data_IF_187087686245
#
_entry.id   IF_187087686245
#
_cell.length_a   1.000
_cell.length_b   1.000
_cell.length_c   1.000
_cell.angle_alpha   90.00
_cell.angle_beta   90.00
_cell.angle_gamma   90.00
#
_symmetry.space_group_name_H-M   'P 1'
#
loop_
_entity.id
_entity.type
_entity.pdbx_description
1 polymer ?
#
# COMPACT_ATOMS: atom_id res chain seq x y z
N UNK A 1 21.94 10.64 -9.54
CA UNK A 1 21.50 9.55 -9.56
C UNK A 1 21.19 8.99 -8.06
N UNK A 2 20.65 9.01 -7.16
CA UNK A 2 20.26 8.10 -6.37
C UNK A 2 20.54 6.74 -6.72
N UNK A 3 21.68 5.97 -6.33
CA UNK A 3 22.09 4.62 -6.48
C UNK A 3 20.60 3.86 -5.77
N UNK A 4 19.83 3.33 -6.96
CA UNK A 4 18.44 2.28 -7.07
C UNK A 4 19.13 1.31 -6.60
N UNK A 5 19.32 0.76 -5.42
CA UNK A 5 19.87 -0.78 -5.02
C UNK A 5 19.18 -1.53 -5.87
N UNK A 6 19.01 -1.85 -7.35
CA UNK A 6 18.70 -2.93 -8.17
C UNK A 6 19.25 -4.11 -7.76
N UNK A 7 20.10 -4.55 -7.00
CA UNK A 7 20.15 -5.67 -6.62
C UNK A 7 19.25 -6.31 -5.35
N UNK A 8 19.06 -5.17 -4.07
CA UNK A 8 17.78 -5.12 -3.29
C UNK A 8 16.39 -5.42 -3.76
N UNK A 9 16.30 -4.98 -5.14
CA UNK A 9 14.77 -5.03 -5.81
C UNK A 9 14.83 -6.49 -6.00
N UNK A 10 15.93 -6.76 -6.90
CA UNK A 10 15.77 -8.16 -7.97
C UNK A 10 15.49 -8.98 -6.46
N UNK A 11 16.38 -9.49 -5.66
CA UNK A 11 16.55 -10.25 -4.56
C UNK A 11 14.85 -10.33 -3.70
N UNK A 12 14.70 -8.43 -2.98
CA UNK A 12 13.35 -8.51 -2.41
C UNK A 12 11.75 -9.43 -3.69
N UNK A 13 12.25 -9.03 -4.98
CA UNK A 13 11.41 -9.11 -6.14
C UNK A 13 11.31 -10.75 -6.05
N UNK A 14 12.25 -11.80 -5.72
CA UNK A 14 12.40 -13.08 -6.24
C UNK A 14 12.02 -13.70 -4.74
N UNK A 15 12.24 -12.90 -3.76
CA UNK A 15 11.61 -14.01 -2.46
C UNK A 15 10.50 -13.99 -2.39
N UNK A 16 9.98 -12.36 -2.85
CA UNK A 16 8.71 -12.69 -2.84
C UNK A 16 7.43 -13.20 -3.44
N UNK A 17 8.09 -13.40 -4.82
CA UNK A 17 7.68 -14.50 -5.32
C UNK A 17 7.46 -15.92 -5.44
N UNK A 18 8.81 -15.93 -4.85
CA UNK A 18 8.68 -17.31 -4.37
C UNK A 18 7.54 -18.02 -3.40
N UNK A 19 7.50 -16.68 -2.12
CA UNK A 19 6.51 -17.25 -1.39
C UNK A 19 5.08 -17.39 -1.59
N UNK A 20 4.95 -16.42 -2.11
CA UNK A 20 3.48 -16.15 -3.15
C UNK A 20 3.32 -17.32 -4.31
N UNK A 21 4.16 -17.90 -4.81
CA UNK A 21 4.18 -19.61 -5.74
C UNK A 21 4.00 -20.77 -4.56
N UNK A 22 4.60 -20.42 -3.31
CA UNK A 22 4.73 -21.35 -1.94
C UNK A 22 3.11 -21.61 -1.80
N UNK A 23 3.16 -20.48 -1.33
CA UNK A 23 1.25 -20.19 -0.69
C UNK A 23 0.04 -20.58 -1.56
N UNK A 24 0.22 -20.87 -3.29
CA UNK A 24 -0.63 -20.74 -3.80
C UNK A 24 -0.53 -22.56 -3.52
N UNK A 25 0.38 -23.00 -3.26
CA UNK A 25 0.34 -24.65 -3.43
C UNK A 25 -0.84 -25.59 -2.26
N UNK A 26 -1.38 -24.54 -1.00
CA UNK A 26 -1.86 -24.85 -0.04
C UNK A 26 -3.44 -25.20 -0.92
N UNK A 27 -3.84 -26.19 -1.09
CA UNK A 27 -5.08 -26.79 -1.50
C UNK A 27 -6.04 -26.49 -0.70
N UNK A 28 -6.56 -26.57 0.49
CA UNK A 28 -7.35 -25.82 1.49
C UNK A 28 -7.51 -24.63 1.96
N UNK A 29 -7.76 -23.10 1.47
CA UNK A 29 -7.38 -21.83 1.81
C UNK A 29 -8.33 -21.57 2.66
N UNK A 30 -7.73 -21.59 4.40
CA UNK A 30 -8.29 -21.10 4.76
C UNK A 30 -8.67 -19.23 5.09
N UNK A 31 -8.97 -18.40 5.85
CA UNK A 31 -9.26 -17.01 5.28
C UNK A 31 -7.86 -16.66 5.25
N UNK A 32 -7.54 -16.76 6.52
CA UNK A 32 -5.74 -16.55 6.89
C UNK A 32 -4.97 -16.78 5.44
N UNK A 33 -5.70 -17.78 4.66
CA UNK A 33 -4.01 -17.96 3.84
C UNK A 33 -4.52 -17.61 2.57
N UNK A 34 -5.78 -17.00 2.25
CA UNK A 34 -6.42 -15.84 1.17
C UNK A 34 -5.63 -14.33 1.77
N UNK A 35 -6.06 -14.56 3.36
CA UNK A 35 -5.40 -12.78 3.33
C UNK A 35 -4.03 -12.57 3.32
N UNK A 36 -2.99 -14.01 3.59
CA UNK A 36 -2.05 -13.36 3.50
C UNK A 36 -1.04 -13.18 1.72
N UNK A 37 -1.98 -14.28 0.89
CA UNK A 37 -2.19 -14.21 -0.68
C UNK A 37 -2.44 -13.21 -0.85
N UNK A 38 -3.44 -12.24 -0.71
CA UNK A 38 -3.36 -10.77 -0.99
C UNK A 38 -2.69 -9.78 -0.31
N UNK A 39 -2.03 -10.10 0.81
CA UNK A 39 -0.85 -9.27 1.59
C UNK A 39 0.25 -9.54 0.45
N UNK A 40 0.83 -10.61 0.10
CA UNK A 40 1.73 -11.09 -0.67
C UNK A 40 1.51 -10.15 -1.86
N UNK A 41 0.28 -10.22 -2.81
CA UNK A 41 -0.01 -9.54 -4.18
C UNK A 41 0.45 -8.03 -4.28
N UNK A 42 -0.64 -7.56 -2.93
CA UNK A 42 -0.25 -5.99 -2.61
C UNK A 42 1.12 -5.72 -2.36
N UNK A 43 2.23 -6.29 -1.74
CA UNK A 43 3.55 -5.80 -1.59
C UNK A 43 4.02 -5.98 -2.63
N UNK A 44 3.74 -7.47 -4.03
CA UNK A 44 4.47 -7.50 -5.37
C UNK A 44 4.31 -6.01 -5.82
N UNK A 45 3.21 -5.74 -6.05
CA UNK A 45 2.66 -4.94 -6.98
C UNK A 45 2.87 -3.44 -6.40
N UNK A 46 3.10 -3.08 -5.20
CA UNK A 46 3.59 -1.81 -4.31
C UNK A 46 4.95 -1.99 -4.95
N UNK A 47 6.10 -3.08 -4.21
CA UNK A 47 7.42 -3.23 -4.86
C UNK A 47 7.73 -3.16 -6.51
N UNK A 48 6.63 -2.81 -7.71
CA UNK A 48 7.32 -3.07 -8.76
C UNK A 48 6.96 -1.24 -9.24
N UNK A 49 5.95 -0.78 -8.63
CA UNK A 49 5.69 0.36 -8.76
C UNK A 49 6.50 1.91 -7.73
N UNK A 50 6.83 0.98 -6.68
CA UNK A 50 8.24 1.94 -6.52
C UNK A 50 9.73 1.99 -7.23
N UNK A 51 9.69 0.75 -7.93
CA UNK A 51 10.93 0.68 -8.87
C UNK A 51 10.38 1.62 -10.20
N UNK A 52 8.77 1.24 -10.08
CA UNK A 52 9.05 2.36 -11.66
C UNK A 52 8.88 3.68 -11.27
N UNK A 53 8.51 4.17 -9.97
CA UNK A 53 8.63 5.93 -9.66
C UNK A 53 10.30 6.56 -9.29
N UNK A 54 11.28 5.30 -9.13
CA UNK A 54 12.40 5.76 -9.73
C UNK A 54 13.11 5.91 -11.09
N UNK A 55 12.48 5.87 -12.21
CA UNK A 55 13.16 6.49 -12.95
C UNK A 55 13.19 7.86 -13.57
N UNK A 56 13.08 8.74 -12.43
CA UNK A 56 13.29 10.15 -12.45
C UNK A 56 14.31 10.62 -12.81
N UNK A 57 14.84 11.10 -13.88
CA UNK A 57 15.98 11.95 -14.34
C UNK A 57 16.48 11.02 -16.01
N UNK A 58 15.64 10.25 -16.61
CA UNK A 58 15.84 9.83 -17.96
C UNK A 58 14.78 10.99 -18.78
N UNK A 59 15.92 11.71 -19.53
CA UNK A 59 15.56 13.13 -20.09
C UNK A 59 14.28 12.21 -21.36
N UNK A 60 13.63 11.38 -21.59
CA UNK A 60 12.32 10.77 -22.19
C UNK A 60 10.75 11.32 -21.74
N UNK A 61 10.25 11.89 -21.98
CA UNK A 61 8.64 12.40 -21.36
C UNK A 61 7.83 11.16 -20.93
N UNK A 62 8.15 10.03 -21.64
CA UNK A 62 7.52 8.63 -21.09
C UNK A 62 8.10 8.28 -19.62
N UNK A 63 9.28 8.58 -19.13
CA UNK A 63 9.76 8.53 -17.76
C UNK A 63 9.27 9.28 -16.76
N UNK A 64 9.01 10.30 -16.99
CA UNK A 64 7.73 11.37 -16.65
C UNK A 64 6.22 10.46 -15.98
N UNK A 65 5.51 10.27 -16.59
CA UNK A 65 4.63 9.39 -16.83
C UNK A 65 5.21 8.42 -15.74
N UNK A 66 6.19 7.24 -15.47
CA UNK A 66 5.76 6.33 -15.07
C UNK A 66 5.57 6.75 -13.59
N UNK A 67 7.12 7.85 -13.77
CA UNK A 67 7.32 8.42 -12.22
C UNK A 67 6.31 8.80 -11.64
N UNK A 68 5.63 9.54 -12.27
CA UNK A 68 4.61 10.29 -11.74
C UNK A 68 3.06 8.79 -11.49
N UNK A 69 2.77 7.81 -12.10
CA UNK A 69 1.78 6.86 -12.27
C UNK A 69 2.73 5.71 -10.87
N UNK A 70 3.76 6.11 -11.01
CA UNK A 70 4.56 5.04 -9.68
C UNK A 70 3.99 6.15 -8.23
N UNK A 71 3.90 6.86 -8.11
CA UNK A 71 3.91 7.70 -7.35
C UNK A 71 2.64 7.51 -6.28
N UNK A 72 1.62 7.80 -7.30
CA UNK A 72 0.20 7.85 -7.59
C UNK A 72 -0.27 6.30 -6.83
N UNK A 73 0.58 5.55 -7.55
CA UNK A 73 0.28 4.15 -6.93
C UNK A 73 0.90 3.91 -5.73
N UNK A 74 1.98 4.17 -5.53
CA UNK A 74 2.12 3.31 -4.49
C UNK A 74 1.96 4.71 -3.10
N UNK A 75 1.87 5.32 -3.28
CA UNK A 75 1.06 5.95 -2.08
C UNK A 75 -0.48 5.87 -1.62
N UNK A 76 -1.21 5.59 -2.89
CA UNK A 76 -2.48 5.10 -2.62
C UNK A 76 -2.58 3.65 -2.07
N UNK A 77 -2.30 2.56 -2.50
CA UNK A 77 -1.98 1.23 -2.17
C UNK A 77 -1.33 0.84 -0.68
N UNK A 78 -0.30 2.24 -0.38
CA UNK A 78 0.32 1.90 0.83
C UNK A 78 -0.06 1.67 1.61
N UNK A 79 -1.48 1.97 2.18
CA UNK A 79 -3.02 1.93 3.22
C UNK A 79 -3.60 0.30 3.05
N UNK A 80 -3.44 -0.10 1.90
CA UNK A 80 -3.91 -1.76 2.16
C UNK A 80 -2.91 -2.55 2.70
N UNK A 81 -1.34 -2.33 3.13
CA UNK A 81 -0.57 -2.97 3.32
C UNK A 81 -1.24 -3.19 4.92
N UNK A 82 -0.99 -1.97 6.12
CA UNK A 82 -1.49 -2.54 7.39
C UNK A 82 -2.41 -2.62 7.52
N UNK A 83 -3.58 -2.71 6.57
CA UNK A 83 -5.14 -3.34 6.73
C UNK A 83 -5.22 -4.37 6.32
N UNK A 84 -4.73 -5.08 5.57
CA UNK A 84 -4.91 -6.53 5.19
C UNK A 84 -4.01 -7.27 6.07
N UNK A 85 -3.05 -6.78 6.41
CA UNK A 85 -2.10 -7.58 7.85
C UNK A 85 -2.46 -7.41 9.34
N UNK A 86 -3.66 -6.26 9.39
CA UNK A 86 -4.54 -6.18 10.79
C UNK A 86 -5.61 -7.36 10.41
N UNK A 87 -6.22 -7.22 9.56
CA UNK A 87 -7.64 -8.45 8.79
C UNK A 87 -6.80 -9.74 9.16
N UNK A 88 -5.69 -10.13 8.43
CA UNK A 88 -4.82 -11.25 8.59
C UNK A 88 -4.34 -11.60 10.24
N UNK A 89 -4.35 -10.38 11.07
CA UNK A 89 -4.07 -10.93 12.39
C UNK A 89 -5.00 -10.90 13.22
N UNK A 90 -6.07 -10.36 13.06
CA UNK A 90 -7.60 -10.07 13.71
C UNK A 90 -8.32 -11.92 13.73
N UNK A 91 -8.11 -11.74 11.88
CA UNK A 91 -8.80 -13.88 11.73
C UNK A 91 -7.90 -14.61 12.51
N UNK A 92 -6.45 -14.34 12.89
CA UNK A 92 -5.96 -15.53 13.45
C UNK A 92 -5.85 -15.43 15.06
N UNK A 93 -6.53 -14.15 15.50
CA UNK A 93 -6.39 -14.38 16.84
C UNK A 93 -7.81 -14.66 17.12
N UNK A 94 -9.18 -14.04 16.71
CA UNK A 94 -10.55 -14.49 16.43
C UNK A 94 -11.39 -15.57 16.20
N UNK A 95 -10.87 -16.25 15.28
CA UNK A 95 -11.25 -17.46 14.16
C UNK A 95 -12.21 -16.78 13.96
N UNK A 96 -12.91 -15.77 13.91
CA UNK A 96 -14.20 -15.07 13.33
C UNK A 96 -14.46 -14.48 11.89
N UNK A 97 -14.69 -15.34 11.19
CA UNK A 97 -15.22 -14.97 9.73
C UNK A 97 -16.26 -13.62 9.46
N UNK A 98 -17.09 -13.80 9.97
CA UNK A 98 -18.40 -12.97 9.79
C UNK A 98 -17.47 -11.26 10.66
N UNK A 99 -17.27 -10.98 11.75
CA UNK A 99 -16.85 -9.81 12.25
C UNK A 99 -15.72 -9.67 11.05
N UNK A 100 -15.04 -10.62 10.90
CA UNK A 100 -13.50 -9.73 9.59
C UNK A 100 -14.11 -9.47 8.51
N UNK A 101 -14.89 -10.11 7.73
CA UNK A 101 -16.05 -9.53 6.47
C UNK A 101 -16.35 -8.13 7.13
N UNK A 102 -17.15 -7.84 8.10
CA UNK A 102 -17.52 -6.55 8.34
C UNK A 102 -16.31 -5.34 8.53
N UNK A 103 -15.19 -6.10 8.95
CA UNK A 103 -14.27 -5.21 9.52
C UNK A 103 -13.55 -4.98 7.73
N UNK A 104 -13.44 -5.73 6.86
CA UNK A 104 -12.91 -5.81 5.54
C UNK A 104 -13.50 -4.38 4.76
N UNK A 105 -14.78 -4.62 5.16
CA UNK A 105 -15.67 -3.21 4.42
C UNK A 105 -15.25 -1.53 4.82
N UNK A 106 -15.20 -1.76 6.25
CA UNK A 106 -14.80 -0.56 6.72
C UNK A 106 -13.06 -0.09 5.70
N UNK A 107 -12.50 -1.19 6.23
CA UNK A 107 -11.18 -0.78 5.21
C UNK A 107 -11.26 -0.03 3.55
N UNK A 108 -12.03 -1.35 3.04
CA UNK A 108 -12.35 -0.61 1.74
C UNK A 108 -13.05 0.63 1.46
N UNK A 109 -13.77 1.10 2.44
CA UNK A 109 -14.78 2.49 2.34
C UNK A 109 -13.25 3.97 2.79
N UNK A 110 -12.32 3.21 3.88
CA UNK A 110 -11.35 4.69 4.16
C UNK A 110 -10.49 4.56 2.62
N UNK A 111 -10.10 2.74 2.33
CA UNK A 111 -8.77 3.34 1.15
C UNK A 111 -9.58 3.76 0.09
N UNK A 112 -10.74 3.62 -0.28
CA UNK A 112 -11.74 4.08 -1.31
C UNK A 112 -11.70 5.73 -1.18
N UNK A 113 -11.95 6.72 0.04
CA UNK A 113 -11.89 8.26 0.20
C UNK A 113 -10.35 8.24 0.08
N UNK A 114 -8.82 7.85 0.41
CA UNK A 114 -8.15 7.88 0.24
C UNK A 114 -7.51 8.29 -1.04
N UNK A 115 -7.58 7.42 -1.84
CA UNK A 115 -7.69 7.49 -3.15
C UNK A 115 -8.36 8.36 -3.77
N UNK A 116 -9.45 8.84 -3.42
CA UNK A 116 -10.30 10.26 -4.16
C UNK A 116 -9.38 11.28 -3.53
N UNK A 117 -9.05 11.24 -1.85
CA UNK A 117 -8.26 12.73 -1.94
C UNK A 117 -7.08 12.55 -2.61
N UNK A 118 -6.24 11.58 -2.78
CA UNK A 118 -5.01 11.32 -3.81
C UNK A 118 -5.33 12.42 -4.86
N UNK A 119 -6.23 11.78 -5.63
CA UNK A 119 -6.57 11.98 -7.04
C UNK A 119 -6.92 13.69 -6.95
N UNK A 120 -7.94 13.62 -6.35
CA UNK A 120 -8.30 15.39 -6.05
C UNK A 120 -7.21 16.11 -5.90
N UNK A 121 -6.50 16.08 -4.84
CA UNK A 121 -4.62 16.82 -4.51
C UNK A 121 -4.09 16.96 -5.69
N UNK A 122 -3.97 16.06 -6.79
CA UNK A 122 -3.15 16.52 -8.01
C UNK A 122 -3.81 17.25 -8.78
N UNK A 123 -4.76 17.58 -8.83
CA UNK A 123 -5.28 18.67 -9.31
C UNK A 123 -5.24 19.95 -8.80
N UNK A 124 -5.51 20.20 -7.46
CA UNK A 124 -5.80 21.40 -6.64
C UNK A 124 -4.42 21.36 -5.94
N UNK A 125 -3.21 20.81 -5.39
CA UNK A 125 -2.34 21.07 -4.78
C UNK A 125 -2.20 20.96 -3.34
N UNK A 126 -3.34 20.76 -2.73
CA UNK A 126 -3.71 20.89 -1.71
C UNK A 126 -3.04 20.09 -0.40
N UNK A 127 -2.76 19.04 -1.39
CA UNK A 127 -1.98 17.85 0.04
C UNK A 127 -0.57 17.47 -0.53
N UNK A 128 -0.11 18.04 -2.21
CA UNK A 128 1.11 17.30 -2.54
C UNK A 128 0.99 18.16 -3.90
N UNK A 129 2.25 18.84 -4.07
CA UNK A 129 2.74 19.81 -5.15
C UNK A 129 3.79 18.91 -6.19
N UNK A 130 3.54 18.26 -7.39
CA UNK A 130 4.13 18.11 -8.02
C UNK A 130 5.12 19.10 -9.07
N UNK A 131 5.81 19.53 -8.27
CA UNK A 131 6.97 20.85 -8.57
C UNK A 131 8.26 19.91 -9.19
N UNK A 132 8.66 19.81 -10.35
CA UNK A 132 9.41 19.22 -10.98
C UNK A 132 10.51 18.79 -10.89
N UNK A 133 10.24 16.83 -10.30
CA UNK A 133 11.58 16.20 -10.35
C UNK A 133 11.48 16.22 -8.82
N UNK A 134 11.21 16.81 -7.58
CA UNK A 134 11.64 16.65 -6.36
C UNK A 134 10.11 16.42 -5.26
N UNK A 135 9.49 15.13 -4.26
CA UNK A 135 9.01 15.26 -3.60
C UNK A 135 9.55 15.93 -2.45
N UNK A 136 8.71 17.26 -2.38
CA UNK A 136 8.69 17.86 -1.12
C UNK A 136 7.78 16.96 0.52
N UNK A 137 7.70 16.76 1.17
CA UNK A 137 6.83 16.51 2.36
C UNK A 137 6.48 17.69 2.44
N UNK A 138 5.18 17.81 2.35
CA UNK A 138 4.77 19.75 2.75
C UNK A 138 3.88 19.24 4.55
N UNK A 139 3.90 20.15 5.39
CA UNK A 139 3.43 19.77 6.85
C UNK A 139 2.40 18.75 7.35
N UNK A 140 1.47 18.86 6.19
CA UNK A 140 0.02 17.61 6.13
C UNK A 140 0.58 16.25 6.40
N UNK A 141 1.31 16.22 5.89
CA UNK A 141 2.16 14.41 6.20
C UNK A 141 2.43 13.83 7.51
N UNK A 142 2.59 14.91 8.44
CA UNK A 142 2.85 14.42 9.47
C UNK A 142 1.68 14.44 10.50
N UNK A 143 0.86 14.76 9.97
CA UNK A 143 -0.67 14.64 10.72
C UNK A 143 -1.33 13.61 10.43
N UNK A 144 -1.42 13.09 9.27
CA UNK A 144 -1.87 11.92 8.25
C UNK A 144 -1.44 10.74 8.56
N UNK A 145 0.05 10.48 9.01
CA UNK A 145 0.74 9.48 9.90
C UNK A 145 -0.27 9.30 11.68
N UNK A 146 0.07 10.17 12.06
CA UNK A 146 -0.43 10.04 13.68
C UNK A 146 -2.30 9.93 13.39
N UNK A 147 -2.92 10.62 12.83
CA UNK A 147 -3.80 10.44 12.98
C UNK A 147 -4.70 8.66 12.36
N UNK A 148 -3.66 8.46 11.61
CA UNK A 148 -4.32 7.15 11.11
C UNK A 148 -3.75 5.90 11.98
N UNK A 149 -2.71 5.96 12.89
CA UNK A 149 -2.49 5.13 13.73
C UNK A 149 -3.50 4.89 14.81
N UNK A 150 -3.79 6.31 15.67
CA UNK A 150 -5.04 6.34 16.20
C UNK A 150 -6.18 6.27 16.42
N UNK A 151 -6.47 6.64 14.81
CA UNK A 151 -8.02 5.92 14.21
C UNK A 151 -8.31 4.53 14.31
N UNK A 152 -6.84 3.91 13.30
CA UNK A 152 -7.22 2.30 14.02
C UNK A 152 -7.61 1.66 15.32
N UNK A 153 -6.23 2.19 16.44
CA UNK A 153 -6.22 1.96 17.80
C UNK A 153 -7.73 2.38 18.45
N UNK A 154 -8.13 3.62 18.09
CA UNK A 154 -9.60 3.96 18.62
C UNK A 154 -11.08 3.44 17.99
N UNK A 155 -11.12 2.49 16.84
CA UNK A 155 -12.25 1.66 16.41
C UNK A 155 -11.90 0.39 16.99
N UNK A 156 -11.07 -0.26 17.42
CA UNK A 156 -10.58 -1.42 17.97
C UNK A 156 -10.90 -1.30 19.80
N UNK A 157 -10.67 0.15 20.00
CA UNK A 157 -11.41 0.34 21.57
C UNK A 157 -12.82 0.43 21.75
N UNK A 158 -14.05 0.63 20.10
CA UNK A 158 -14.96 0.68 20.68
C UNK A 158 -15.52 -0.65 20.20
N UNK A 159 -14.65 -1.86 19.46
CA UNK A 159 -15.65 -2.83 19.27
C UNK A 159 -14.99 -4.03 20.07
N UNK A 160 -14.44 -4.15 20.94
CA UNK A 160 -13.77 -4.75 21.85
C UNK A 160 -14.59 -4.92 23.22
#
# INVERSE_FOLDING_TARGET
>A
MNDVNIALFFYSFILLITIYNYSRQVKYSLMSDQLFRYLAQVTLLLLVFDFLSRFQGFGLPIYRIFTEVGNIVTHGISHLIPSLWFLYLHFKIYSDTERTKKLYKYFIAISAINIIFLIITQFTGWYYEIDAYVYERTILHVYTHRQRFDFYFCSMLINL
#
